data_IF_772232348488
#
_entry.id   IF_772232348488
#
_cell.length_a   1.000
_cell.length_b   1.000
_cell.length_c   1.000
_cell.angle_alpha   90.00
_cell.angle_beta   90.00
_cell.angle_gamma   90.00
#
_symmetry.space_group_name_H-M   'P 1'
#
loop_
_entity.id
_entity.type
_entity.pdbx_description
1 polymer ?
#
# COMPACT_ATOMS: atom_id res chain seq x y z
N UNK A 1 -27.28 -10.53 -37.06
CA UNK A 1 -27.22 -8.80 -36.37
C UNK A 1 -27.34 -8.93 -34.86
N UNK A 2 -27.74 -9.93 -34.30
CA UNK A 2 -27.17 -10.43 -32.90
C UNK A 2 -25.73 -10.66 -32.38
N UNK A 3 -24.74 -11.94 -33.25
CA UNK A 3 -23.82 -12.10 -32.89
C UNK A 3 -22.69 -10.65 -33.00
N UNK A 4 -22.79 -9.82 -33.44
CA UNK A 4 -21.92 -8.56 -33.53
C UNK A 4 -21.81 -8.10 -32.61
N UNK A 5 -22.94 -7.19 -32.20
CA UNK A 5 -23.57 -6.68 -30.74
C UNK A 5 -23.03 -7.12 -29.39
N UNK A 6 -22.87 -9.27 -29.57
CA UNK A 6 -22.33 -9.68 -28.37
C UNK A 6 -21.10 -9.64 -28.33
N UNK A 7 -20.08 -9.49 -29.63
CA UNK A 7 -18.93 -9.51 -29.76
C UNK A 7 -18.37 -7.99 -28.87
N UNK A 8 -18.99 -6.89 -29.60
CA UNK A 8 -18.71 -5.62 -29.35
C UNK A 8 -18.76 -5.75 -27.71
N UNK A 9 -20.04 -5.74 -27.04
CA UNK A 9 -20.01 -5.44 -25.26
C UNK A 9 -18.97 -6.55 -24.79
N UNK A 10 -18.71 -8.01 -25.43
CA UNK A 10 -17.72 -8.53 -24.42
C UNK A 10 -16.07 -7.78 -24.81
N UNK A 11 -15.77 -7.29 -26.20
CA UNK A 11 -14.70 -6.82 -26.23
C UNK A 11 -14.92 -5.15 -25.10
N UNK A 12 -15.73 -4.31 -25.14
CA UNK A 12 -16.15 -2.92 -24.09
C UNK A 12 -15.61 -3.60 -22.61
N UNK A 13 -16.24 -4.69 -22.22
CA UNK A 13 -15.99 -5.27 -21.01
C UNK A 13 -14.17 -6.01 -20.59
N UNK A 14 -14.08 -6.76 -21.57
CA UNK A 14 -12.61 -7.03 -21.35
C UNK A 14 -11.65 -5.66 -21.11
N UNK A 15 -11.94 -4.88 -21.80
CA UNK A 15 -11.26 -3.53 -22.11
C UNK A 15 -11.09 -2.27 -21.02
N UNK A 16 -12.49 -2.54 -20.54
CA UNK A 16 -12.76 -1.30 -18.96
C UNK A 16 -12.33 -2.31 -17.98
N UNK A 17 -11.90 -3.84 -17.50
CA UNK A 17 -11.52 -4.90 -16.86
C UNK A 17 -10.00 -4.21 -16.86
N UNK A 18 -9.27 -4.70 -18.19
CA UNK A 18 -8.15 -4.12 -18.40
C UNK A 18 -7.50 -2.79 -18.07
N UNK A 19 -8.28 -2.13 -18.24
CA UNK A 19 -7.95 0.05 -17.64
C UNK A 19 -7.79 0.06 -16.46
N UNK A 20 -8.84 -0.87 -15.74
CA UNK A 20 -9.12 -0.42 -14.17
C UNK A 20 -7.80 -1.23 -13.69
N UNK A 21 -7.37 -2.82 -14.11
CA UNK A 21 -6.06 -3.07 -13.89
C UNK A 21 -5.06 -2.31 -13.75
N UNK A 22 -4.28 -1.50 -15.00
CA UNK A 22 -3.99 -0.52 -15.64
C UNK A 22 -3.94 0.39 -14.86
N UNK A 23 -5.12 1.16 -14.07
CA UNK A 23 -4.95 1.99 -13.02
C UNK A 23 -4.47 1.83 -12.03
N UNK A 24 -4.79 0.69 -11.26
CA UNK A 24 -4.59 0.12 -9.73
C UNK A 24 -3.52 -0.38 -10.11
N UNK A 25 -2.64 -0.90 -10.63
CA UNK A 25 -1.32 -0.77 -10.67
C UNK A 25 -0.42 0.52 -10.71
N UNK A 26 -0.87 1.51 -11.73
CA UNK A 26 -0.27 2.96 -11.71
C UNK A 26 -0.64 3.49 -10.03
N UNK A 27 -1.66 3.34 -9.87
CA UNK A 27 -2.09 3.63 -7.96
C UNK A 27 -1.34 3.61 -7.45
N UNK A 28 -1.06 1.80 -7.35
CA UNK A 28 -0.38 1.66 -6.07
C UNK A 28 1.40 1.55 -6.03
N UNK A 29 1.84 1.78 -7.54
CA UNK A 29 2.89 2.46 -7.24
C UNK A 29 3.20 3.67 -6.86
N UNK A 30 2.40 4.59 -7.60
CA UNK A 30 2.40 6.18 -6.71
C UNK A 30 2.57 6.13 -5.35
N UNK A 31 1.63 5.19 -4.25
CA UNK A 31 1.50 5.16 -2.83
C UNK A 31 2.68 4.66 -2.58
N UNK A 32 3.45 3.44 -3.41
CA UNK A 32 4.78 3.08 -2.59
C UNK A 32 5.82 4.02 -2.76
N UNK A 33 6.13 4.87 -4.19
CA UNK A 33 6.47 5.92 -4.08
C UNK A 33 6.14 7.30 -2.66
N UNK A 34 5.26 7.49 -2.31
CA UNK A 34 4.95 8.76 -1.48
C UNK A 34 5.10 7.76 0.00
N UNK A 35 4.86 6.33 -0.03
CA UNK A 35 5.19 5.95 1.20
C UNK A 35 6.66 5.76 1.47
N UNK A 36 7.48 5.36 0.97
CA UNK A 36 9.04 5.49 0.97
C UNK A 36 9.59 6.92 1.23
N UNK A 37 8.92 7.76 0.60
CA UNK A 37 9.59 9.24 0.37
C UNK A 37 9.21 9.54 1.81
N UNK A 38 8.06 9.44 1.98
CA UNK A 38 7.61 9.63 3.58
C UNK A 38 8.81 9.34 4.70
N UNK A 39 8.96 8.09 4.45
CA UNK A 39 9.73 7.29 5.38
C UNK A 39 11.34 8.00 5.52
N UNK A 40 12.08 8.15 4.02
CA UNK A 40 12.67 8.83 3.83
C UNK A 40 13.00 9.93 4.87
N UNK A 41 11.70 11.39 4.51
CA UNK A 41 12.20 12.75 5.02
C UNK A 41 11.94 12.35 6.81
N UNK A 42 11.44 11.53 7.06
CA UNK A 42 11.15 11.48 8.84
C UNK A 42 12.62 10.73 9.25
N UNK A 43 13.03 10.43 8.45
CA UNK A 43 14.66 9.02 9.06
C UNK A 43 15.77 10.47 8.67
N UNK A 44 15.98 11.29 7.82
CA UNK A 44 16.47 11.98 7.57
C UNK A 44 16.36 13.12 8.28
N UNK A 45 15.33 13.07 9.17
CA UNK A 45 14.96 14.27 9.88
C UNK A 45 15.04 14.59 11.29
N UNK A 46 14.87 13.62 11.80
CA UNK A 46 14.46 13.09 13.10
C UNK A 46 15.38 11.69 13.69
N UNK A 47 15.34 11.91 14.71
CA UNK A 47 16.22 10.82 15.37
C UNK A 47 14.84 9.69 15.94
N UNK A 48 15.38 8.52 16.24
CA UNK A 48 13.85 7.15 16.87
C UNK A 48 13.86 8.13 18.09
N UNK A 49 12.30 8.49 18.29
CA UNK A 49 11.54 8.76 19.29
C UNK A 49 11.80 10.41 19.36
N UNK A 50 11.94 11.12 18.62
CA UNK A 50 11.82 12.22 18.14
C UNK A 50 10.66 12.52 17.29
N UNK A 51 10.25 13.82 17.57
CA UNK A 51 9.35 14.25 16.62
C UNK A 51 8.84 15.68 16.80
N UNK A 52 8.03 16.25 15.41
CA UNK A 52 7.09 17.73 15.75
C UNK A 52 6.03 17.65 15.36
N UNK A 53 5.11 18.60 16.24
CA UNK A 53 3.57 18.34 16.36
C UNK A 53 3.64 19.47 14.66
N UNK A 54 2.15 18.80 13.80
CA UNK A 54 2.15 20.28 13.04
C UNK A 54 0.97 20.23 13.42
N UNK A 55 -0.48 19.30 14.20
CA UNK A 55 -1.27 20.45 14.29
C UNK A 55 -1.23 20.04 16.13
N UNK A 56 -0.91 20.69 16.75
CA UNK A 56 -1.11 20.80 18.17
C UNK A 56 -1.91 19.68 18.55
N UNK A 57 -1.63 19.03 19.91
CA UNK A 57 -2.26 18.06 20.67
C UNK A 57 -3.20 17.22 20.07
N UNK A 58 -2.82 17.25 18.52
CA UNK A 58 -4.41 16.36 17.28
C UNK A 58 -2.79 15.49 16.38
N UNK A 59 -1.76 15.69 16.27
CA UNK A 59 -1.28 15.28 15.02
C UNK A 59 0.38 15.86 14.92
N UNK A 60 0.95 14.59 15.16
CA UNK A 60 2.39 14.72 15.26
C UNK A 60 3.42 13.57 14.35
N UNK A 61 4.18 14.20 13.59
CA UNK A 61 4.98 13.36 12.72
C UNK A 61 6.21 13.17 13.71
N UNK A 62 6.44 11.82 13.96
CA UNK A 62 7.37 10.97 14.94
C UNK A 62 8.38 9.56 14.08
N UNK A 63 9.55 10.09 14.57
CA UNK A 63 10.33 8.26 13.85
C UNK A 63 10.03 7.62 15.17
N UNK A 64 9.17 6.46 14.77
CA UNK A 64 9.14 5.49 15.41
C UNK A 64 9.17 4.38 15.03
N UNK A 65 10.41 2.83 15.00
CA UNK A 65 10.15 1.86 14.17
C UNK A 65 9.82 0.51 14.55
N UNK A 66 8.54 0.24 14.07
CA UNK A 66 7.99 -0.74 14.54
C UNK A 66 8.65 -2.26 14.63
N UNK A 67 9.19 -3.11 15.14
CA UNK A 67 10.15 -4.24 14.62
C UNK A 67 8.81 -5.49 14.58
N UNK A 68 7.45 -4.91 14.89
CA UNK A 68 6.63 -5.97 15.10
C UNK A 68 5.26 -5.53 13.61
N UNK A 69 4.23 -6.34 14.00
CA UNK A 69 3.13 -5.39 13.25
C UNK A 69 2.61 -5.07 14.29
N UNK A 70 0.98 -4.40 13.98
CA UNK A 70 0.24 -3.73 14.71
C UNK A 70 0.39 -4.20 16.16
N UNK A 71 0.02 -3.16 17.07
CA UNK A 71 0.46 -3.47 18.74
C UNK A 71 1.36 -4.14 19.06
N UNK A 72 2.63 -4.34 18.41
CA UNK A 72 3.57 -4.64 18.68
C UNK A 72 3.48 -6.28 18.64
N UNK A 73 2.63 -7.27 17.88
CA UNK A 73 2.57 -7.99 17.72
C UNK A 73 3.45 -8.94 16.80
N UNK A 74 4.22 -9.60 17.33
CA UNK A 74 5.59 -10.58 16.70
C UNK A 74 6.84 -9.77 16.55
N UNK A 75 6.77 -9.27 17.56
CA UNK A 75 8.29 -8.18 17.46
C UNK A 75 9.40 -9.12 17.59
N UNK A 76 9.50 -10.01 18.19
CA UNK A 76 11.06 -11.06 18.43
C UNK A 76 10.68 -12.08 17.00
N UNK A 77 9.71 -12.20 16.30
CA UNK A 77 9.53 -12.80 15.33
C UNK A 77 8.82 -12.29 13.72
N UNK A 78 10.29 -11.38 13.20
CA UNK A 78 9.59 -10.39 12.25
C UNK A 78 9.23 -11.30 11.10
N UNK A 79 9.28 -12.26 10.96
CA UNK A 79 9.58 -13.33 9.67
C UNK A 79 7.78 -13.70 9.39
N UNK A 80 7.24 -13.73 10.72
CA UNK A 80 5.68 -13.82 10.75
C UNK A 80 5.16 -13.00 9.80
N UNK A 81 4.92 -11.70 10.28
CA UNK A 81 4.21 -10.61 9.54
C UNK A 81 4.32 -10.80 7.91
N UNK A 82 5.50 -11.28 7.39
CA UNK A 82 5.98 -11.32 6.31
C UNK A 82 5.55 -13.06 5.40
N UNK A 83 5.38 -13.77 6.18
CA UNK A 83 4.56 -14.76 5.37
C UNK A 83 2.95 -14.34 5.34
N UNK A 84 2.38 -14.36 6.50
CA UNK A 84 1.05 -13.54 6.69
C UNK A 84 0.90 -12.45 5.43
N UNK A 85 1.87 -11.91 5.18
CA UNK A 85 1.17 -10.70 3.75
C UNK A 85 1.72 -11.22 2.63
N UNK A 86 2.44 -12.51 2.29
CA UNK A 86 2.92 -13.29 0.95
C UNK A 86 1.11 -14.19 1.04
N UNK A 87 1.05 -14.64 2.12
CA UNK A 87 -0.25 -15.73 1.92
C UNK A 87 -1.27 -14.53 1.39
N UNK A 88 -1.57 -13.43 2.03
CA UNK A 88 -2.73 -12.98 1.70
C UNK A 88 -2.84 -12.21 -0.01
N UNK A 89 -1.66 -11.72 -0.09
CA UNK A 89 -1.25 -11.04 -1.41
C UNK A 89 -1.96 -12.23 -2.65
N UNK A 90 -1.46 -13.88 -2.17
CA UNK A 90 -1.64 -15.05 -3.14
C UNK A 90 -2.98 -15.37 -2.89
N UNK A 91 -4.71 -15.27 -1.98
CA UNK A 91 -5.69 -15.13 -2.10
C UNK A 91 -6.20 -14.30 -2.42
N UNK A 92 -5.87 -12.80 -2.94
CA UNK A 92 -6.55 -12.21 -3.28
C UNK A 92 -6.10 -11.82 -4.56
N UNK A 93 -5.24 -12.07 -5.29
CA UNK A 93 -5.09 -12.69 -6.47
C UNK A 93 -5.57 -13.45 -7.36
#
# INVERSE_FOLDING_TARGET
>A
MSKKKNLTIEKTSGQEKKNIIIISVIVGLILVVIDQFTKELVINTYKVGQGKAVIKDVFEIQHIKNKGSAWGMFHNIPVIPIVISLIMILLIM
#
